data_IF_417411062266
#
_entry.id   IF_417411062266
#
_cell.length_a   1.000
_cell.length_b   1.000
_cell.length_c   1.000
_cell.angle_alpha   90.00
_cell.angle_beta   90.00
_cell.angle_gamma   90.00
#
_symmetry.space_group_name_H-M   'P 1'
#
loop_
_entity.id
_entity.type
_entity.pdbx_description
1 polymer ?
#
# COMPACT_ATOMS: atom_id res chain seq x y z
N UNK A 1 3.63 -1.10 -0.52
CA UNK A 1 2.08 -0.47 -1.30
C UNK A 1 2.51 0.49 -2.13
N UNK A 2 2.01 0.60 -3.60
CA UNK A 2 2.23 1.70 -4.13
C UNK A 2 0.41 2.19 -4.79
N UNK A 3 0.49 3.10 -4.95
CA UNK A 3 -1.10 3.79 -5.54
C UNK A 3 -1.23 3.07 -6.59
N UNK A 4 -2.58 2.99 -7.20
CA UNK A 4 -2.99 2.71 -8.58
C UNK A 4 -2.48 3.34 -9.30
N UNK A 5 -1.96 4.55 -9.44
CA UNK A 5 -1.10 4.80 -10.29
C UNK A 5 0.11 4.29 -10.64
N UNK A 6 0.55 3.30 -10.33
CA UNK A 6 1.35 2.45 -10.46
C UNK A 6 1.20 1.07 -11.07
N UNK A 7 -0.19 1.19 -11.45
CA UNK A 7 -0.44 -0.20 -12.20
C UNK A 7 -0.01 -0.48 -13.78
N UNK A 8 1.67 0.07 -13.64
CA UNK A 8 1.89 -0.46 -15.04
C UNK A 8 2.79 -1.69 -15.51
N UNK A 9 3.07 -1.76 -16.02
CA UNK A 9 3.78 -3.34 -16.94
C UNK A 9 5.91 -2.77 -16.34
N UNK A 10 5.97 -1.92 -15.84
CA UNK A 10 7.35 -1.50 -15.51
C UNK A 10 7.60 -1.65 -14.33
N UNK A 11 6.67 -1.22 -13.30
CA UNK A 11 6.61 -1.03 -12.34
C UNK A 11 6.95 -2.91 -11.52
N UNK A 12 5.72 -3.21 -12.00
CA UNK A 12 5.85 -5.20 -12.11
C UNK A 12 7.31 -5.61 -12.34
N UNK A 13 7.60 -5.01 -13.53
CA UNK A 13 9.04 -5.82 -13.98
C UNK A 13 10.39 -5.27 -12.96
N UNK A 14 10.14 -4.06 -12.38
CA UNK A 14 11.09 -3.80 -11.61
C UNK A 14 10.63 -4.39 -9.91
N UNK A 15 9.70 -4.82 -9.37
CA UNK A 15 9.46 -5.47 -8.46
C UNK A 15 9.79 -6.39 -8.33
N UNK A 16 9.64 -7.13 -9.19
CA UNK A 16 10.06 -8.87 -9.89
C UNK A 16 11.51 -8.58 -9.72
N UNK A 17 12.58 -7.55 -10.26
CA UNK A 17 13.58 -7.66 -10.73
C UNK A 17 14.24 -7.93 -8.63
N UNK A 18 13.86 -7.11 -8.25
CA UNK A 18 14.23 -6.69 -6.85
C UNK A 18 13.79 -7.69 -5.69
N UNK A 19 12.96 -8.71 -5.98
CA UNK A 19 12.17 -10.16 -6.31
C UNK A 19 11.26 -9.77 -4.61
N UNK A 20 10.48 -8.59 -4.96
CA UNK A 20 9.54 -7.69 -4.09
C UNK A 20 8.06 -8.05 -4.49
N UNK A 21 7.13 -9.00 -3.70
CA UNK A 21 5.97 -9.24 -4.11
C UNK A 21 5.52 -7.58 -4.36
N UNK A 22 4.87 -7.46 -5.41
CA UNK A 22 4.11 -6.19 -5.97
C UNK A 22 2.63 -6.15 -5.11
N UNK A 23 2.02 -5.72 -3.91
CA UNK A 23 0.88 -4.98 -3.95
C UNK A 23 0.25 -3.98 -3.98
N UNK A 24 0.40 -3.67 -5.30
CA UNK A 24 -0.51 -2.53 -6.29
C UNK A 24 -2.18 -2.79 -6.61
N UNK A 25 -2.35 -1.63 -5.88
CA UNK A 25 -4.07 -1.89 -6.44
C UNK A 25 -4.89 -1.64 -7.95
N UNK A 26 -5.02 -2.78 -7.86
CA UNK A 26 -5.11 -2.59 -9.60
C UNK A 26 -6.37 -1.71 -9.91
N UNK A 27 -6.39 -1.27 -11.06
CA UNK A 27 -7.53 -0.33 -11.31
C UNK A 27 -8.87 -1.27 -11.26
N UNK A 28 -10.07 -0.21 -11.43
CA UNK A 28 -11.33 -1.19 -11.27
C UNK A 28 -11.89 -1.91 -12.57
N UNK A 29 -11.57 -1.65 -13.63
CA UNK A 29 -11.77 -2.29 -15.09
C UNK A 29 -10.56 -3.13 -15.04
N UNK A 30 -9.51 -3.29 -14.49
CA UNK A 30 -8.03 -3.99 -14.71
C UNK A 30 -8.94 -5.45 -15.12
N UNK A 31 -8.29 -5.78 -16.67
CA UNK A 31 -8.47 -6.62 -17.90
C UNK A 31 -7.11 -8.44 -16.66
N UNK A 32 -7.62 -9.13 -16.51
CA UNK A 32 -6.87 -10.80 -15.82
C UNK A 32 -6.30 -11.26 -17.32
N UNK A 33 -6.92 -10.76 -18.52
CA UNK A 33 -6.21 -11.64 -19.86
C UNK A 33 -4.61 -11.03 -20.09
N UNK A 34 -4.54 -9.39 -19.72
CA UNK A 34 -3.07 -8.59 -20.48
C UNK A 34 -2.67 -8.05 -19.47
N UNK A 35 -1.16 -8.62 -19.09
CA UNK A 35 -0.13 -7.48 -18.86
C UNK A 35 0.42 -8.77 -17.56
N UNK A 36 1.11 -8.09 -16.56
CA UNK A 36 2.41 -9.45 -15.77
C UNK A 36 1.52 -10.44 -15.34
N UNK A 37 1.60 -11.76 -14.75
CA UNK A 37 0.46 -12.56 -14.64
C UNK A 37 0.62 -12.29 -13.04
N UNK A 38 1.71 -11.87 -11.88
CA UNK A 38 0.74 -11.46 -10.51
C UNK A 38 -0.10 -10.48 -10.68
N UNK A 39 -0.19 -9.81 -11.77
CA UNK A 39 -1.43 -8.62 -12.06
C UNK A 39 -2.90 -9.26 -12.26
N UNK A 40 -2.82 -10.15 -13.10
CA UNK A 40 -3.75 -10.74 -13.36
C UNK A 40 -3.72 -12.05 -11.80
N UNK A 41 -3.06 -12.60 -11.63
CA UNK A 41 -3.59 -13.27 -10.50
C UNK A 41 -4.45 -12.63 -9.05
N UNK A 42 -3.63 -11.13 -8.83
CA UNK A 42 -4.55 -10.46 -8.07
C UNK A 42 -5.80 -9.68 -8.25
N UNK A 43 -6.14 -9.19 -9.94
CA UNK A 43 -7.57 -9.57 -10.27
C UNK A 43 -8.47 -10.29 -9.89
N UNK A 44 -7.74 -11.66 -10.11
CA UNK A 44 -8.85 -12.43 -10.18
C UNK A 44 -9.35 -12.80 -8.57
N UNK A 45 -8.03 -12.98 -8.15
CA UNK A 45 -8.33 -12.81 -6.32
C UNK A 45 -9.24 -11.68 -5.94
N UNK A 46 -9.45 -10.42 -6.42
CA UNK A 46 -10.03 -9.43 -6.25
C UNK A 46 -11.66 -9.94 -6.82
N UNK A 47 -11.93 -10.17 -7.74
CA UNK A 47 -12.69 -10.20 -8.23
C UNK A 47 -13.37 -11.48 -7.41
N UNK A 48 -13.05 -12.41 -7.03
CA UNK A 48 -13.37 -13.56 -5.90
C UNK A 48 -13.86 -13.41 -4.18
N UNK A 49 -12.98 -12.69 -3.89
CA UNK A 49 -13.15 -12.34 -2.17
C UNK A 49 -13.23 -10.81 -2.19
N UNK A 50 -13.73 -9.71 -3.47
CA UNK A 50 -14.31 -8.55 -3.19
C UNK A 50 -13.11 -7.46 -2.67
N UNK A 51 -13.17 -6.29 -3.08
CA UNK A 51 -11.81 -5.35 -3.09
C UNK A 51 -11.47 -4.94 -1.36
N UNK A 52 -12.95 -4.69 -0.81
CA UNK A 52 -12.22 -4.98 0.27
C UNK A 52 -11.79 -6.20 1.20
N UNK A 53 -12.03 -7.27 1.11
CA UNK A 53 -11.20 -8.63 1.54
C UNK A 53 -9.79 -8.59 0.71
N UNK A 54 -9.83 -8.34 -0.23
CA UNK A 54 -8.40 -7.74 -0.81
C UNK A 54 -7.80 -6.50 0.36
N UNK A 55 -8.65 -5.94 0.50
CA UNK A 55 -8.01 -4.37 1.30
C UNK A 55 -7.21 -5.25 2.53
N UNK A 56 -8.17 -5.96 3.08
CA UNK A 56 -7.92 -6.53 4.37
C UNK A 56 -6.76 -7.88 4.81
N UNK A 57 -6.54 -8.81 3.28
CA UNK A 57 -5.53 -9.45 3.32
C UNK A 57 -4.21 -8.88 3.07
N UNK A 58 -4.31 -8.24 2.19
CA UNK A 58 -2.65 -7.74 1.31
C UNK A 58 -2.62 -6.31 2.65
N UNK A 59 -3.06 -6.28 3.85
CA UNK A 59 -2.91 -4.55 4.62
C UNK A 59 -2.92 -3.39 4.01
N UNK A 60 -3.49 -3.24 2.70
CA UNK A 60 -3.29 -2.56 2.08
C UNK A 60 -4.24 -0.91 2.75
N UNK A 61 -3.57 -0.17 2.57
CA UNK A 61 -3.58 1.09 3.68
C UNK A 61 -3.45 0.98 4.78
N UNK A 62 -3.12 -0.16 5.52
CA UNK A 62 -2.16 0.73 7.04
C UNK A 62 -0.92 1.30 6.85
N UNK A 63 -0.34 1.59 5.66
CA UNK A 63 0.62 2.97 5.73
C UNK A 63 -0.24 3.85 5.80
N UNK A 64 -1.05 4.17 4.95
CA UNK A 64 -1.86 5.31 5.37
C UNK A 64 -2.41 5.66 6.85
N UNK A 65 -3.19 4.96 7.16
CA UNK A 65 -3.24 4.78 9.12
C UNK A 65 -1.80 5.40 9.62
N UNK A 66 -0.98 4.16 9.42
CA UNK A 66 0.21 4.91 10.47
C UNK A 66 0.62 6.84 9.46
N UNK A 67 0.75 7.39 8.85
CA UNK A 67 1.23 8.24 7.69
C UNK A 67 -0.22 9.35 8.16
N UNK A 68 -1.47 8.87 8.27
CA UNK A 68 -2.21 10.16 9.19
C UNK A 68 -1.96 10.21 10.88
N UNK A 69 -1.89 9.36 11.44
CA UNK A 69 -1.69 8.91 12.94
C UNK A 69 -0.51 9.85 13.60
N UNK A 70 0.52 9.14 13.04
CA UNK A 70 1.64 9.94 13.25
C UNK A 70 1.79 12.00 13.43
N UNK A 71 1.54 12.12 12.07
CA UNK A 71 1.64 13.87 11.77
C UNK A 71 0.21 14.29 12.58
N UNK A 72 -0.73 13.84 13.08
CA UNK A 72 -1.90 14.14 13.40
C UNK A 72 -1.30 13.97 15.15
N UNK A 73 -0.95 13.22 15.33
CA UNK A 73 -0.30 13.43 16.88
C UNK A 73 0.77 14.23 16.98
N UNK A 74 1.53 14.31 16.37
CA UNK A 74 2.40 15.27 16.47
C UNK A 74 2.14 16.60 16.33
N UNK A 75 1.01 16.91 15.61
CA UNK A 75 0.42 18.05 15.45
C UNK A 75 -0.16 18.72 16.99
N UNK A 76 -0.69 17.68 17.02
CA UNK A 76 -1.74 17.88 18.56
C UNK A 76 -0.79 17.81 19.90
N UNK A 77 0.21 17.21 20.36
CA UNK A 77 1.12 17.78 21.16
C UNK A 77 2.23 17.81 21.08
N UNK A 78 2.52 18.35 19.81
CA UNK A 78 4.42 18.65 19.56
C UNK A 78 4.39 20.01 20.15
N UNK A 79 3.38 20.79 20.34
CA UNK A 79 3.25 22.34 20.75
C UNK A 79 3.24 22.30 22.47
N UNK A 80 3.01 21.16 22.09
CA UNK A 80 3.03 21.49 24.50
C UNK A 80 3.69 20.51 25.15
N UNK A 81 4.41 19.17 24.10
CA UNK A 81 5.25 18.44 24.74
C UNK A 81 6.57 18.25 24.62
N UNK A 82 7.68 19.31 25.55
CA UNK A 82 9.05 19.54 24.78
C UNK A 82 9.89 18.51 25.64
N UNK A 83 10.58 18.23 25.06
CA UNK A 83 11.83 17.45 25.42
C UNK A 83 12.55 18.04 26.27
N UNK A 84 12.74 16.83 27.57
CA UNK A 84 13.67 17.21 28.66
C UNK A 84 14.92 16.39 28.64
N UNK A 85 15.85 17.23 28.57
CA UNK A 85 17.02 16.35 28.75
C UNK A 85 17.24 15.94 30.29
N UNK A 86 17.03 14.34 30.82
CA UNK A 86 17.20 14.19 32.08
C UNK A 86 18.79 14.19 32.34
N UNK A 87 19.35 15.41 32.79
CA UNK A 87 20.71 15.75 33.44
C UNK A 87 20.82 14.77 34.87
N UNK A 88 21.68 13.77 34.87
CA UNK A 88 21.85 12.95 35.63
C UNK A 88 23.69 13.85 37.00
#
# INVERSE_FOLDING_TARGET
VMDGAYDNSEAYKLLRGMGVKPVIKPRRNARDDRGPPERCRMVRLIRRIGDEGWTRIVGYGRRWMVETAFPTFKRTFGDYCMAKELTT
#
